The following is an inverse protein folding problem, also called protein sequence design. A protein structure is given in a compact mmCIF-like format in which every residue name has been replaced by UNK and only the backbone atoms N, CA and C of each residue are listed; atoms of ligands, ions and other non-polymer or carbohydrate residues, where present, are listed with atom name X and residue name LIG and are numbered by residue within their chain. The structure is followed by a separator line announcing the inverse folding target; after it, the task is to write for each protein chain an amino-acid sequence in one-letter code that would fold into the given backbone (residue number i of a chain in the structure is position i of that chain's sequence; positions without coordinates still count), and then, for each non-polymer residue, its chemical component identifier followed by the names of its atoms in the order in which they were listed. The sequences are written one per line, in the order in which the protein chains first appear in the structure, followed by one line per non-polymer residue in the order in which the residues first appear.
data_IF_736697396384
#
_entry.id   IF_736697396384
#
_cell.length_a   1.000
_cell.length_b   1.000
_cell.length_c   1.000
_cell.angle_alpha   90.00
_cell.angle_beta   90.00
_cell.angle_gamma   90.00
#
_symmetry.space_group_name_H-M   'P 1'
#
loop_
_entity.id
_entity.type
_entity.pdbx_description
1 polymer ?
#
# COMPACT_ATOMS: atom_id res chain seq x y z
N UNK A 1 -32.94 8.39 4.88
CA UNK A 1 -31.32 8.44 4.38
C UNK A 1 -31.40 7.78 3.42
N UNK A 2 -30.03 8.45 2.42
CA UNK A 2 -29.61 7.43 1.65
C UNK A 2 -28.27 6.94 1.62
N UNK A 3 -27.89 5.60 1.78
CA UNK A 3 -27.18 5.14 2.14
C UNK A 3 -25.43 5.85 1.42
N UNK A 4 -24.39 5.82 1.94
CA UNK A 4 -23.55 6.12 1.77
C UNK A 4 -22.61 5.31 0.29
N UNK A 5 -22.47 6.65 -0.72
CA UNK A 5 -22.00 5.86 -2.05
C UNK A 5 -20.57 4.87 -1.83
N UNK A 6 -20.08 5.20 -1.09
CA UNK A 6 -18.98 3.56 -0.73
C UNK A 6 -18.43 3.97 1.05
N UNK A 7 -17.87 2.94 1.31
CA UNK A 7 -17.27 3.07 2.51
C UNK A 7 -15.70 3.21 2.88
N UNK A 8 -15.36 4.04 3.57
CA UNK A 8 -14.09 4.63 3.78
C UNK A 8 -13.63 4.49 4.73
N UNK A 9 -12.62 3.39 5.12
CA UNK A 9 -11.59 3.00 5.98
C UNK A 9 -9.89 2.68 5.92
N UNK A 10 -9.49 2.54 7.10
CA UNK A 10 -8.08 2.18 7.11
C UNK A 10 -7.74 0.84 6.36
N UNK A 11 -6.92 0.90 5.67
CA UNK A 11 -6.18 -0.45 5.21
C UNK A 11 -5.88 -1.49 6.25
N UNK A 12 -6.01 -3.04 5.97
CA UNK A 12 -5.46 -3.84 6.69
C UNK A 12 -4.54 -4.47 5.73
N UNK A 13 -3.39 -5.52 6.35
CA UNK A 13 -3.13 -6.51 5.99
C UNK A 13 -3.40 -7.61 4.51
N UNK A 14 -4.63 -7.68 4.73
CA UNK A 14 -5.26 -8.50 4.15
C UNK A 14 -6.12 -7.47 2.83
N UNK A 15 -5.51 -6.36 2.55
CA UNK A 15 -6.17 -5.72 1.42
C UNK A 15 -4.86 -5.61 0.64
N UNK A 16 -4.21 -5.73 0.91
CA UNK A 16 -2.88 -5.75 -0.12
C UNK A 16 -2.50 -6.53 -1.24
N UNK A 17 -3.08 -7.37 -1.44
CA UNK A 17 -3.48 -8.23 -2.98
C UNK A 17 -4.39 -7.35 -3.31
N UNK A 18 -6.05 -6.87 -3.03
CA UNK A 18 -6.38 -6.20 -3.55
C UNK A 18 -6.09 -4.74 -3.67
N UNK A 19 -5.35 -4.05 -3.16
CA UNK A 19 -4.76 -2.14 -3.56
C UNK A 19 -3.55 -2.87 -4.80
N UNK A 20 -2.71 -4.04 -4.61
CA UNK A 20 -1.69 -4.48 -5.32
C UNK A 20 -2.18 -4.19 -7.01
N UNK A 21 -3.37 -5.27 -7.29
CA UNK A 21 -4.17 -5.51 -8.52
C UNK A 21 -4.27 -3.88 -8.92
N UNK A 22 -5.61 -3.34 -7.79
CA UNK A 22 -5.30 -1.52 -8.38
C UNK A 22 -4.46 -0.85 -8.39
N UNK A 23 -3.17 -1.37 -8.05
CA UNK A 23 -2.24 -0.25 -9.02
C UNK A 23 -1.77 -0.69 -10.02
N UNK A 24 -1.63 -1.80 -10.06
CA UNK A 24 -1.14 -2.61 -11.70
C UNK A 24 -2.57 -1.66 -12.80
N UNK A 25 -3.58 -2.23 -12.52
CA UNK A 25 -4.48 -1.94 -13.44
C UNK A 25 -5.16 -0.42 -13.66
N UNK A 26 -4.37 0.42 -12.75
CA UNK A 26 -4.43 1.95 -12.74
C UNK A 26 -3.48 2.56 -13.48
N UNK A 27 -2.22 1.95 -13.03
CA UNK A 27 -0.62 2.31 -14.07
C UNK A 27 0.35 1.59 -14.58
N UNK A 28 0.00 0.50 -14.98
CA UNK A 28 0.70 -0.28 -15.69
C UNK A 28 0.79 -0.25 -16.96
N UNK A 29 -0.26 0.27 -17.91
CA UNK A 29 -0.21 1.03 -18.81
C UNK A 29 0.26 2.59 -19.20
N UNK A 30 1.07 3.24 -17.94
CA UNK A 30 1.11 4.68 -18.42
C UNK A 30 2.77 4.66 -18.66
N UNK A 31 3.13 5.89 -19.74
CA UNK A 31 4.03 5.96 -19.84
C UNK A 31 5.41 5.96 -19.09
N UNK A 32 5.01 6.34 -17.44
CA UNK A 32 5.95 6.26 -16.61
C UNK A 32 5.96 4.69 -16.19
N UNK A 33 5.29 4.05 -16.12
CA UNK A 33 5.33 2.59 -15.97
C UNK A 33 5.83 2.04 -17.04
N UNK A 34 6.33 2.23 -18.31
CA UNK A 34 6.93 2.08 -19.24
C UNK A 34 8.41 2.03 -18.94
N UNK A 35 8.02 3.40 -18.62
CA UNK A 35 9.57 3.96 -18.14
C UNK A 35 10.30 3.22 -16.95
N UNK A 36 9.82 3.02 -15.96
CA UNK A 36 10.23 2.62 -14.85
C UNK A 36 10.08 1.11 -14.50
N UNK A 37 9.71 0.15 -15.21
CA UNK A 37 9.55 -1.21 -15.82
C UNK A 37 9.25 -1.22 -17.16
N UNK A 38 10.76 -1.72 -17.91
CA UNK A 38 10.25 -1.65 -19.63
C UNK A 38 10.00 -3.27 -20.05
N UNK A 39 10.57 -4.02 -18.93
CA UNK A 39 10.14 -5.20 -19.20
C UNK A 39 8.57 -6.21 -18.54
N UNK A 40 8.43 -5.39 -18.13
CA UNK A 40 6.85 -5.68 -17.62
C UNK A 40 5.67 -5.69 -18.33
N UNK A 41 5.78 -5.88 -19.65
CA UNK A 41 5.01 -6.59 -20.64
C UNK A 41 5.72 -7.96 -20.77
N UNK A 42 6.83 -8.27 -20.93
CA UNK A 42 7.48 -9.42 -21.18
C UNK A 42 7.09 -10.66 -19.49
N UNK A 43 7.44 -9.96 -18.82
CA UNK A 43 7.20 -10.51 -17.18
C UNK A 43 5.94 -9.90 -16.08
N UNK A 44 5.14 -10.20 -16.80
CA UNK A 44 3.85 -9.97 -16.09
C UNK A 44 3.60 -9.95 -14.11
N UNK A 45 4.05 -11.43 -14.23
CA UNK A 45 4.70 -12.30 -12.93
C UNK A 45 5.60 -11.21 -11.70
N UNK A 46 6.83 -10.80 -12.56
CA UNK A 46 7.68 -10.42 -11.73
C UNK A 46 7.29 -8.93 -11.60
N UNK A 47 6.33 -8.10 -12.52
CA UNK A 47 5.82 -6.85 -12.21
C UNK A 47 4.84 -6.88 -10.89
N UNK A 48 3.78 -8.33 -10.92
CA UNK A 48 3.02 -8.46 -9.80
C UNK A 48 3.48 -8.62 -8.41
N UNK A 49 4.95 -8.99 -8.58
CA UNK A 49 5.59 -9.66 -6.95
C UNK A 49 6.40 -8.29 -7.22
N UNK A 50 6.71 -7.45 -7.68
CA UNK A 50 7.66 -6.24 -7.36
C UNK A 50 6.43 -5.12 -6.96
N UNK A 51 5.63 -5.06 -7.48
CA UNK A 51 4.19 -4.05 -7.33
C UNK A 51 4.09 -4.30 -5.63
N UNK A 52 3.25 -5.95 -5.49
CA UNK A 52 2.64 -6.34 -3.99
C UNK A 52 4.32 -6.13 -3.15
N UNK A 53 5.44 -6.06 -3.46
CA UNK A 53 6.43 -5.54 -2.30
C UNK A 53 6.26 -4.23 -2.12
N UNK A 54 5.89 -3.64 -2.86
CA UNK A 54 6.51 -2.17 -3.15
C UNK A 54 4.64 -1.08 -2.23
N UNK A 55 3.59 -1.85 -2.45
CA UNK A 55 3.06 -1.52 -1.40
C UNK A 55 2.99 -2.17 0.03
N UNK A 56 3.01 -3.46 -0.09
CA UNK A 56 3.69 -3.94 1.70
C UNK A 56 4.42 -2.84 2.00
N UNK A 57 5.58 -2.63 1.68
CA UNK A 57 6.45 -1.64 2.38
C UNK A 57 5.97 -0.15 1.68
N UNK A 58 5.10 0.16 1.49
CA UNK A 58 4.47 1.24 1.78
C UNK A 58 3.29 1.02 2.81
N UNK A 59 2.40 0.20 2.76
CA UNK A 59 1.48 0.07 4.01
C UNK A 59 2.22 -0.29 5.10
N UNK A 60 3.65 -1.00 5.29
CA UNK A 60 4.22 -1.05 6.75
C UNK A 60 4.84 0.49 7.36
N UNK A 61 5.17 1.46 5.81
CA UNK A 61 5.63 2.50 6.77
C UNK A 61 4.86 2.89 7.64
N UNK A 62 5.49 3.34 8.73
CA UNK A 62 4.49 4.54 9.82
C UNK A 62 4.57 5.60 9.53
N UNK A 63 4.95 6.23 8.44
CA UNK A 63 4.78 7.68 7.85
C UNK A 63 3.42 7.35 6.72
N UNK A 64 2.90 6.36 6.59
CA UNK A 64 1.86 6.36 5.54
C UNK A 64 0.91 6.25 5.81
N UNK A 65 -0.18 6.87 5.83
CA UNK A 65 -1.49 6.63 6.27
C UNK A 65 -1.83 5.92 4.75
N UNK A 66 -2.70 4.91 4.91
CA UNK A 66 -3.24 3.82 3.91
C UNK A 66 -4.63 3.69 4.06
N UNK A 67 -5.40 4.48 2.96
CA UNK A 67 -6.97 4.35 2.82
C UNK A 67 -7.33 3.34 1.78
N UNK A 68 -8.79 2.82 2.14
CA UNK A 68 -9.35 2.02 1.23
C UNK A 68 -11.04 2.54 1.03
N UNK A 69 -11.23 2.38 -0.20
CA UNK A 69 -12.66 2.42 -0.43
C UNK A 69 -13.48 1.31 -1.00
N UNK A 70 -14.19 1.05 0.01
CA UNK A 70 -15.03 -0.79 -0.02
C UNK A 70 -16.33 -0.13 -0.96
N UNK A 71 -16.91 -1.15 -1.94
CA UNK A 71 -18.79 -1.39 -2.11
C UNK A 71 -19.17 -1.11 -0.44
N UNK A 72 -20.16 -0.58 -0.76
CA UNK A 72 -21.33 -0.29 0.02
C UNK A 72 -22.45 -1.45 0.09
N UNK A 73 -22.21 -2.29 -0.69
CA UNK A 73 -22.84 -3.67 -0.82
C UNK A 73 -21.93 -5.19 -0.82
N UNK A 74 -20.65 -4.42 -0.82
CA UNK A 74 -19.55 -5.44 -0.07
C UNK A 74 -18.37 -4.93 0.55
N UNK A 75 -18.17 -5.04 1.66
CA UNK A 75 -17.59 -3.85 2.23
C UNK A 75 -15.94 -4.57 2.22
N UNK A 76 -15.68 -6.45 1.95
CA UNK A 76 -14.38 -6.91 1.48
C UNK A 76 -14.21 -6.57 0.24
N UNK A 77 -15.02 -5.57 -1.00
CA UNK A 77 -14.57 -5.68 -2.51
C UNK A 77 -13.89 -4.04 -2.10
N UNK A 78 -12.77 -4.02 -2.32
CA UNK A 78 -12.15 -2.70 -2.67
C UNK A 78 -12.31 -1.92 -4.24
N UNK A 79 -12.57 -1.17 -4.28
CA UNK A 79 -12.78 -0.25 -5.18
C UNK A 79 -11.67 0.90 -5.65
N UNK A 80 -11.20 1.09 -4.53
CA UNK A 80 -9.40 2.10 -4.70
C UNK A 80 -9.16 2.29 -3.68
N UNK A 81 -8.21 2.70 -3.89
CA UNK A 81 -7.09 2.65 -2.50
C UNK A 81 -5.84 3.89 -2.50
N UNK A 82 -5.98 4.67 -1.67
CA UNK A 82 -5.12 5.54 -1.27
C UNK A 82 -3.98 5.80 -0.52
N UNK A 83 -2.51 5.81 -1.09
CA UNK A 83 -1.52 5.88 -0.11
C UNK A 83 -0.89 7.09 0.29
N UNK A 84 -0.92 8.02 1.70
CA UNK A 84 -0.31 9.25 1.46
C UNK A 84 0.82 9.03 2.39
N UNK A 85 1.78 9.63 2.19
CA UNK A 85 3.29 9.65 2.83
C UNK A 85 3.92 11.15 3.23
N UNK A 86 3.58 11.10 4.55
CA UNK A 86 4.12 12.15 5.19
C UNK A 86 5.99 12.58 4.77
N UNK A 87 6.32 13.30 4.45
CA UNK A 87 7.79 13.69 3.71
C UNK A 87 8.09 14.92 4.81
N UNK A 88 9.20 14.97 5.07
CA UNK A 88 10.11 15.57 5.88
C UNK A 88 10.34 15.88 7.65
N UNK A 89 11.38 16.17 8.03
CA UNK A 89 11.88 16.35 9.40
C UNK A 89 11.34 17.35 10.37
N UNK A 90 9.81 17.33 10.53
CA UNK A 90 9.35 18.83 10.97
C UNK A 90 8.55 17.75 11.98
N UNK A 91 8.04 18.97 13.22
CA UNK A 91 7.09 18.44 14.00
C UNK A 91 5.67 18.11 13.88
N UNK A 92 5.39 18.21 12.46
CA UNK A 92 4.11 17.28 12.01
C UNK A 92 4.63 16.14 12.02
N UNK A 93 5.63 15.65 10.73
CA UNK A 93 5.85 14.63 10.76
C UNK A 93 6.07 13.27 12.06
N UNK A 94 6.44 13.82 13.39
CA UNK A 94 6.86 13.75 14.22
C UNK A 94 5.40 13.03 15.43
N UNK A 95 4.96 13.97 14.98
CA UNK A 95 3.38 13.85 15.45
C UNK A 95 2.60 13.35 14.74
N UNK A 96 2.43 12.74 14.17
CA UNK A 96 1.93 12.15 12.96
C UNK A 96 2.20 10.52 13.23
N UNK A 97 3.81 9.79 13.56
CA UNK A 97 4.04 8.77 13.84
C UNK A 97 4.14 8.80 15.54
N UNK A 98 3.48 9.61 16.02
CA UNK A 98 3.52 9.55 17.97
C UNK A 98 2.09 9.26 18.39
N UNK A 99 1.41 10.03 17.00
CA UNK A 99 -0.49 9.39 16.87
C UNK A 99 -0.71 7.98 16.84
N UNK A 100 0.61 7.05 16.42
CA UNK A 100 -0.05 6.12 15.92
C UNK A 100 0.32 5.07 17.32
N UNK A 101 -0.41 4.10 17.87
CA UNK A 101 0.19 2.97 18.81
C UNK A 101 1.18 2.87 18.92
N UNK A 102 2.04 2.59 20.18
CA UNK A 102 3.52 2.08 20.39
C UNK A 102 3.62 0.14 20.03
N UNK A 103 2.81 -0.34 20.36
CA UNK A 103 2.45 -1.65 19.59
C UNK A 103 2.39 -1.79 18.49
N UNK A 104 1.71 -0.96 17.54
CA UNK A 104 1.31 -0.63 15.89
C UNK A 104 2.77 -0.62 15.47
N UNK A 105 3.74 0.26 15.97
CA UNK A 105 4.82 0.63 15.39
C UNK A 105 6.04 -0.39 15.49
N UNK A 106 5.89 -1.33 16.57
CA UNK A 106 6.85 -2.03 16.74
C UNK A 106 6.39 -3.00 16.02
N UNK A 107 4.76 -3.79 15.95
CA UNK A 107 4.77 -4.85 14.77
C UNK A 107 5.39 -4.58 13.71
N UNK A 108 4.92 -3.48 13.29
CA UNK A 108 4.64 -3.04 11.43
C UNK A 108 6.52 -2.87 11.49
N UNK A 109 7.46 -2.44 12.24
CA UNK A 109 8.73 -2.02 12.05
C UNK A 109 9.47 -3.89 11.91
N UNK A 110 8.68 -4.87 12.71
CA UNK A 110 9.23 -6.20 13.14
C UNK A 110 9.06 -6.41 11.51
N UNK A 111 7.64 -6.42 11.42
CA UNK A 111 7.08 -7.37 10.11
C UNK A 111 7.81 -6.69 8.72
N UNK A 112 8.08 -5.16 8.76
CA UNK A 112 9.41 -4.74 7.99
C UNK A 112 10.61 -4.81 7.93
N UNK A 113 11.48 -5.19 8.88
CA UNK A 113 12.07 -5.49 8.95
C UNK A 113 12.22 -7.22 8.12
N UNK A 114 11.84 -8.26 9.12
CA UNK A 114 11.31 -9.57 8.77
C UNK A 114 11.23 -9.63 7.22
N UNK A 115 10.45 -8.99 6.19
CA UNK A 115 9.75 -9.47 5.26
C UNK A 115 11.26 -8.44 3.79
N UNK A 116 12.05 -7.68 4.28
CA UNK A 116 13.02 -6.62 4.09
C UNK A 116 14.20 -7.98 4.11
N UNK A 117 14.74 -8.69 4.42
CA UNK A 117 15.41 -9.88 4.78
C UNK A 117 14.73 -10.85 3.79
N UNK A 118 13.15 -10.97 3.41
CA UNK A 118 12.69 -12.19 2.40
C UNK A 118 12.86 -11.63 1.57
N UNK A 119 12.33 -10.18 1.18
CA UNK A 119 12.25 -10.04 -0.51
C UNK A 119 14.35 -9.51 -0.72
N UNK A 120 14.73 -9.43 0.47
CA UNK A 120 16.79 -9.27 -0.07
C UNK A 120 17.41 -10.78 -0.49
N UNK A 121 16.08 -11.89 0.16
CA UNK A 121 16.84 -13.30 -0.09
C UNK A 121 15.88 -13.45 -1.51
N UNK A 122 15.27 -13.20 -1.63
CA UNK A 122 14.67 -13.93 -3.37
C UNK A 122 14.57 -12.81 -4.22
N UNK A 123 14.98 -11.88 -4.77
CA UNK A 123 15.52 -11.19 -5.35
C UNK A 123 17.07 -11.29 -5.46
#
# INVERSE_FOLDING_TARGET
MLSPPFILRPATLFDIPQMTHIVIAAYASSPVSDFLNPLAKQYPQDLQISMGQAVTKSYLNPRTLTLVVCSPESPDVLVACGMYSRKGLDSGAEKFVRERSRVERLGRWLLNSFLAVLFTLYN
#
